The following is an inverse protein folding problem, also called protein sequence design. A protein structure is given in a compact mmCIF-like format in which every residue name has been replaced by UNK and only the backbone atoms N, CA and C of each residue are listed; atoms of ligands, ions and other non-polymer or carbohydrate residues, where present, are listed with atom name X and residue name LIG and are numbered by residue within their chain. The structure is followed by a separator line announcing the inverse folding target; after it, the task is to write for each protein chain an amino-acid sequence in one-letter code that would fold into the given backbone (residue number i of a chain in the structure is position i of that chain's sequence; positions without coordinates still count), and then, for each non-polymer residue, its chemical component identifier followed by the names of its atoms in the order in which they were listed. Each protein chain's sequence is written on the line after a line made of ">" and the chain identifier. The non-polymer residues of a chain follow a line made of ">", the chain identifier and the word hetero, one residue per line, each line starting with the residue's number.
data_IF_986967224306
#
_entry.id   IF_986967224306
#
_cell.length_a   1.000
_cell.length_b   1.000
_cell.length_c   1.000
_cell.angle_alpha   90.00
_cell.angle_beta   90.00
_cell.angle_gamma   90.00
#
_symmetry.space_group_name_H-M   'P 1'
#
loop_
_entity.id
_entity.type
_entity.pdbx_description
1 polymer ?
#
# COMPACT_ATOMS: atom_id res chain seq x y z
N UNK A 1 -27.98 -18.79 -1.83
CA UNK A 1 -27.39 -18.93 -0.87
C UNK A 1 -26.30 -17.82 -0.59
N UNK A 2 -25.95 -17.08 -0.32
CA UNK A 2 -24.99 -16.05 -0.51
C UNK A 2 -23.71 -16.38 0.19
N UNK A 3 -22.40 -17.09 -0.22
CA UNK A 3 -21.15 -17.50 0.70
C UNK A 3 -21.25 -16.10 1.91
N UNK A 4 -20.72 -17.27 3.20
CA UNK A 4 -20.26 -16.57 4.50
C UNK A 4 -18.92 -15.89 4.20
N UNK A 5 -18.88 -14.40 4.43
CA UNK A 5 -18.20 -13.70 4.02
C UNK A 5 -17.27 -13.70 6.13
N UNK A 6 -16.30 -14.63 5.98
CA UNK A 6 -15.71 -14.31 7.53
C UNK A 6 -14.52 -13.25 7.48
N UNK A 7 -14.93 -11.84 8.12
CA UNK A 7 -13.77 -11.15 8.57
C UNK A 7 -13.05 -11.38 9.50
N UNK A 8 -11.61 -11.58 9.73
CA UNK A 8 -11.04 -11.88 10.82
C UNK A 8 -9.57 -10.72 11.03
N UNK A 9 -8.78 -10.53 11.81
CA UNK A 9 -7.55 -9.99 12.10
C UNK A 9 -6.88 -10.89 11.78
N UNK A 10 -5.57 -10.42 11.15
CA UNK A 10 -4.70 -11.80 10.26
C UNK A 10 -3.80 -11.67 11.46
N UNK A 11 -3.24 -13.43 11.61
CA UNK A 11 -2.41 -13.91 12.37
C UNK A 11 -1.02 -13.26 12.38
N UNK A 12 -0.12 -13.04 13.34
CA UNK A 12 1.61 -12.25 13.08
C UNK A 12 2.00 -13.43 11.58
N UNK A 13 2.25 -14.25 11.69
CA UNK A 13 2.47 -15.56 10.55
C UNK A 13 1.58 -14.81 9.45
N UNK A 14 0.74 -15.09 9.07
CA UNK A 14 -0.19 -14.56 8.02
C UNK A 14 0.15 -12.97 7.13
N UNK A 15 0.48 -12.23 8.37
CA UNK A 15 0.90 -11.59 7.85
C UNK A 15 2.39 -11.07 7.22
N UNK A 16 2.91 -11.99 8.13
CA UNK A 16 4.69 -12.35 7.11
C UNK A 16 4.68 -13.06 5.92
N UNK A 17 3.81 -14.26 5.94
CA UNK A 17 3.64 -14.58 4.52
C UNK A 17 3.31 -13.47 3.52
N UNK A 18 2.27 -13.05 3.12
CA UNK A 18 1.86 -12.28 2.56
C UNK A 18 3.06 -11.08 2.22
N UNK A 19 3.67 -10.13 3.25
CA UNK A 19 4.64 -9.38 3.07
C UNK A 19 5.70 -10.01 2.40
N UNK A 20 6.20 -11.19 2.49
CA UNK A 20 7.29 -12.09 1.82
C UNK A 20 6.71 -12.27 0.62
N UNK A 21 5.55 -12.61 -0.36
CA UNK A 21 5.50 -12.76 -1.08
C UNK A 21 5.40 -11.82 -1.90
N UNK A 22 4.68 -10.28 -1.86
CA UNK A 22 5.13 -9.05 -2.39
C UNK A 22 6.73 -8.80 -2.26
N UNK A 23 7.51 -8.82 -1.29
CA UNK A 23 8.87 -8.88 -1.08
C UNK A 23 9.42 -10.23 -2.85
N UNK A 24 9.11 -11.19 -2.70
CA UNK A 24 9.64 -12.30 -4.12
C UNK A 24 8.97 -11.69 -4.86
N UNK A 25 7.90 -11.25 -5.48
CA UNK A 25 7.74 -10.41 -6.72
C UNK A 25 7.96 -9.18 -7.14
N UNK A 26 8.76 -8.28 -6.37
CA UNK A 26 9.65 -7.11 -6.46
C UNK A 26 11.09 -7.75 -6.71
N UNK A 27 11.42 -8.74 -6.31
CA UNK A 27 12.63 -9.06 -6.92
C UNK A 27 12.79 -9.96 -7.92
N UNK A 28 11.70 -11.03 -8.62
CA UNK A 28 11.10 -11.59 -9.65
C UNK A 28 11.44 -10.79 -10.70
N UNK A 29 10.80 -9.07 -10.23
CA UNK A 29 10.45 -8.07 -11.67
C UNK A 29 12.25 -7.89 -11.87
N UNK A 30 13.03 -7.12 -10.39
CA UNK A 30 14.34 -6.79 -10.52
C UNK A 30 15.42 -7.99 -11.51
N UNK A 31 15.24 -9.18 -11.26
CA UNK A 31 15.73 -10.03 -12.56
C UNK A 31 15.60 -10.43 -13.33
N UNK A 32 14.17 -9.80 -13.81
CA UNK A 32 13.99 -10.07 -15.16
C UNK A 32 14.33 -8.95 -16.02
N UNK A 33 14.37 -7.57 -15.90
CA UNK A 33 15.00 -6.51 -16.45
C UNK A 33 16.44 -6.49 -16.30
N UNK A 34 17.04 -7.30 -15.23
CA UNK A 34 18.80 -7.53 -15.87
C UNK A 34 19.14 -8.41 -16.98
N UNK A 35 18.17 -10.09 -16.70
CA UNK A 35 18.28 -10.28 -17.84
C UNK A 35 18.65 -9.86 -19.63
N UNK A 36 17.03 -9.20 -19.64
CA UNK A 36 16.80 -8.19 -20.61
C UNK A 36 17.97 -7.06 -21.15
N UNK A 37 18.72 -6.61 -20.00
CA UNK A 37 19.62 -5.69 -20.54
C UNK A 37 21.37 -6.96 -21.05
N UNK A 38 21.54 -7.83 -20.34
CA UNK A 38 22.57 -8.49 -20.78
C UNK A 38 22.50 -8.83 -22.20
N UNK A 39 21.51 -9.27 -22.74
CA UNK A 39 21.05 -9.35 -24.51
C UNK A 39 21.31 -8.34 -25.41
N UNK A 40 20.98 -7.34 -24.95
CA UNK A 40 21.03 -6.38 -26.00
C UNK A 40 22.61 -5.69 -25.77
N UNK A 41 23.61 -5.49 -24.72
CA UNK A 41 24.85 -5.42 -24.61
C UNK A 41 25.54 -6.35 -25.49
N UNK A 42 25.26 -7.86 -25.86
CA UNK A 42 26.02 -8.37 -27.11
C UNK A 42 25.32 -8.17 -28.15
N UNK A 43 24.60 -7.53 -28.22
CA UNK A 43 24.22 -7.33 -29.70
C UNK A 43 24.83 -6.14 -30.37
N UNK A 44 25.40 -5.41 -28.99
CA UNK A 44 25.90 -4.14 -29.91
C UNK A 44 27.39 -3.93 -29.61
N UNK A 45 27.76 -5.37 -29.43
CA UNK A 45 29.26 -5.63 -29.50
C UNK A 45 30.09 -5.64 -31.10
N UNK A 46 29.05 -5.21 -32.24
CA UNK A 46 29.92 -6.08 -33.38
C UNK A 46 29.81 -4.39 -33.99
N UNK A 47 29.80 -3.03 -33.64
CA UNK A 47 29.91 -1.46 -34.01
C UNK A 47 30.84 -0.69 -33.71
N UNK A 48 31.27 -0.11 -34.63
CA UNK A 48 32.82 0.68 -34.39
C UNK A 48 33.28 1.10 -33.29
N UNK A 49 34.92 0.74 -33.16
CA UNK A 49 35.44 0.22 -31.13
C UNK A 49 35.17 1.71 -30.50
N UNK A 50 35.17 2.85 -30.98
CA UNK A 50 35.40 4.03 -30.25
C UNK A 50 33.60 4.83 -29.70
N UNK A 51 32.95 4.75 -30.56
CA UNK A 51 31.61 5.39 -30.34
C UNK A 51 30.59 4.46 -29.33
N UNK A 52 31.08 2.92 -29.93
CA UNK A 52 30.29 2.45 -28.46
C UNK A 52 30.76 2.42 -27.18
N UNK A 53 31.99 2.49 -27.37
CA UNK A 53 32.89 2.53 -25.76
C UNK A 53 32.16 3.54 -25.38
N UNK A 54 31.91 4.72 -25.53
CA UNK A 54 31.13 6.19 -24.79
C UNK A 54 29.48 5.30 -24.71
N UNK A 55 28.91 5.21 -25.87
CA UNK A 55 27.53 4.48 -25.39
C UNK A 55 27.37 3.75 -24.43
N UNK A 56 28.44 2.14 -24.22
CA UNK A 56 28.42 1.72 -23.26
C UNK A 56 28.58 2.47 -21.67
N UNK A 57 29.38 3.18 -21.72
CA UNK A 57 30.18 4.25 -20.47
C UNK A 57 28.63 5.24 -19.83
N UNK A 58 27.91 5.42 -20.51
CA UNK A 58 27.25 6.60 -20.36
C UNK A 58 26.17 5.52 -19.56
N UNK A 59 25.59 4.19 -20.37
CA UNK A 59 24.46 3.23 -21.07
C UNK A 59 24.73 2.75 -18.90
N UNK A 60 25.95 2.13 -18.40
CA UNK A 60 26.44 1.52 -17.19
C UNK A 60 26.31 2.64 -16.38
N UNK A 61 26.73 3.85 -16.78
CA UNK A 61 26.27 4.94 -15.26
C UNK A 61 24.60 5.54 -15.26
N UNK A 62 24.24 5.11 -15.93
CA UNK A 62 22.79 5.30 -16.04
C UNK A 62 22.00 4.41 -14.93
N UNK A 63 22.74 3.29 -15.33
CA UNK A 63 22.06 1.79 -14.74
C UNK A 63 22.40 1.76 -13.06
N UNK A 64 23.90 2.11 -12.58
CA UNK A 64 24.26 2.36 -11.60
C UNK A 64 23.45 4.11 -11.07
N UNK A 65 23.30 4.68 -11.50
CA UNK A 65 21.93 5.84 -10.57
C UNK A 65 20.89 4.80 -10.54
N UNK A 66 20.44 4.38 -11.59
CA UNK A 66 18.92 3.94 -11.13
C UNK A 66 18.90 2.97 -10.02
N UNK A 67 20.00 2.16 -9.74
CA UNK A 67 19.93 1.10 -8.43
C UNK A 67 20.56 2.08 -7.11
N UNK A 68 21.24 2.93 -7.53
CA UNK A 68 21.88 3.73 -5.92
C UNK A 68 20.04 4.32 -5.82
N UNK A 69 19.22 5.17 -6.66
CA UNK A 69 18.02 5.57 -6.52
C UNK A 69 16.86 4.73 -5.85
N UNK A 70 17.09 2.96 -6.24
CA UNK A 70 16.27 2.22 -5.67
C UNK A 70 16.83 1.75 -4.33
N UNK A 71 17.67 1.60 -4.42
CA UNK A 71 18.71 1.76 -2.88
C UNK A 71 18.28 2.35 -2.01
N UNK A 72 18.43 3.63 -2.02
CA UNK A 72 17.79 4.99 -1.31
C UNK A 72 16.67 5.21 -1.41
N UNK A 73 15.78 4.77 -2.03
CA UNK A 73 14.30 5.06 -1.87
C UNK A 73 13.49 3.67 -0.65
N UNK A 74 14.15 2.41 -0.88
CA UNK A 74 14.84 1.47 0.31
C UNK A 74 14.67 1.89 1.48
N UNK A 75 15.97 2.60 1.48
CA UNK A 75 16.31 2.85 2.83
C UNK A 75 15.94 3.78 3.62
N UNK A 76 14.92 5.09 2.72
CA UNK A 76 14.32 5.79 2.99
C UNK A 76 12.44 5.45 3.65
N UNK A 77 12.50 4.24 2.51
CA UNK A 77 11.29 3.51 3.21
C UNK A 77 11.40 2.81 4.53
N UNK A 78 12.36 2.67 4.75
CA UNK A 78 12.84 1.93 6.11
C UNK A 78 13.01 2.99 7.59
N UNK A 79 13.87 3.72 7.06
CA UNK A 79 14.00 5.05 8.13
C UNK A 79 12.92 5.43 8.62
N UNK A 80 11.58 5.55 7.71
CA UNK A 80 9.99 6.17 8.18
C UNK A 80 9.82 5.06 8.84
N UNK A 81 9.73 4.26 8.55
CA UNK A 81 9.30 3.23 9.74
C UNK A 81 9.39 2.91 11.26
N UNK A 82 10.76 3.31 11.38
CA UNK A 82 11.57 3.31 12.55
C UNK A 82 11.13 4.42 13.77
N UNK A 83 10.03 5.37 13.49
CA UNK A 83 8.97 6.21 13.74
C UNK A 83 7.97 5.43 15.13
N UNK A 84 8.71 4.68 16.38
CA UNK A 84 8.08 4.40 17.63
C UNK A 84 6.23 4.37 17.76
N UNK A 85 5.76 3.09 18.26
CA UNK A 85 4.23 2.99 18.21
C UNK A 85 3.54 3.11 17.40
N UNK A 86 3.29 2.60 16.39
CA UNK A 86 2.63 2.30 15.06
C UNK A 86 2.15 1.20 15.20
N UNK A 87 1.00 0.45 15.56
CA UNK A 87 0.84 -0.76 14.87
C UNK A 87 0.22 -1.18 14.41
N UNK A 88 0.83 -1.89 13.19
CA UNK A 88 0.03 -2.22 11.85
C UNK A 88 -0.85 -3.73 12.03
N UNK A 89 -2.19 -3.58 11.64
CA UNK A 89 -2.90 -4.15 11.58
C UNK A 89 -3.58 -4.59 10.86
N UNK A 90 -3.76 -5.91 10.51
CA UNK A 90 -4.14 -6.64 9.06
C UNK A 90 -5.75 -7.34 8.80
N UNK A 91 -6.68 -6.79 8.25
CA UNK A 91 -7.75 -7.47 8.73
C UNK A 91 -8.27 -8.29 7.26
N UNK A 92 -8.06 -9.43 7.09
CA UNK A 92 -8.58 -10.50 6.24
C UNK A 92 -9.90 -10.90 5.99
N UNK A 93 -10.73 -10.73 4.82
CA UNK A 93 -12.02 -11.03 4.24
C UNK A 93 -11.71 -12.68 4.03
N UNK A 94 -12.65 -13.71 4.11
CA UNK A 94 -12.10 -14.49 3.52
C UNK A 94 -13.71 -15.32 3.31
N UNK A 95 -13.25 -16.47 2.16
CA UNK A 95 -14.43 -17.10 1.83
C UNK A 95 -14.56 -18.40 1.20
N UNK A 96 -14.71 -19.59 1.99
CA UNK A 96 -14.08 -20.75 1.21
C UNK A 96 -12.58 -21.16 1.81
N UNK A 97 -11.97 -20.31 2.79
CA UNK A 97 -10.50 -20.72 3.51
C UNK A 97 -9.42 -19.23 2.03
N UNK A 98 -10.57 -19.12 1.55
CA UNK A 98 -9.62 -18.31 0.28
C UNK A 98 -9.58 -16.77 0.70
N UNK A 99 -8.42 -16.35 0.38
CA UNK A 99 -8.82 -14.31 0.62
C UNK A 99 -9.14 -13.91 -0.46
N UNK A 100 -10.27 -13.03 -0.33
CA UNK A 100 -11.00 -12.08 -0.79
C UNK A 100 -10.87 -10.86 -1.13
N UNK A 101 -10.52 -10.36 -0.08
CA UNK A 101 -10.62 -8.95 0.71
C UNK A 101 -9.46 -8.64 1.45
N UNK A 102 -8.88 -7.46 2.00
CA UNK A 102 -7.83 -7.04 3.25
C UNK A 102 -8.43 -5.63 3.02
N UNK A 103 -7.74 -5.13 4.43
CA UNK A 103 -7.54 -4.10 4.74
C UNK A 103 -6.39 -4.01 5.71
N UNK A 104 -5.36 -2.79 5.73
CA UNK A 104 -4.61 -2.55 5.96
C UNK A 104 -4.97 -0.93 7.44
N UNK A 105 -4.82 -1.27 8.42
CA UNK A 105 -4.61 -0.07 9.28
C UNK A 105 -3.60 -0.30 10.69
N UNK A 106 -3.51 1.35 10.45
CA UNK A 106 -2.49 2.03 11.20
C UNK A 106 -3.20 2.18 12.50
N UNK A 107 -2.50 1.87 13.87
CA UNK A 107 -3.39 2.36 15.04
C UNK A 107 -2.56 3.30 16.00
N UNK A 108 -2.52 4.57 16.21
CA UNK A 108 -1.62 5.03 17.50
C UNK A 108 -2.51 5.04 18.39
N UNK A 109 -2.43 5.82 19.67
CA UNK A 109 -2.43 6.16 20.94
C UNK A 109 -3.53 7.29 20.67
N UNK A 110 -3.63 8.26 19.91
CA UNK A 110 -4.84 9.03 19.84
C UNK A 110 -5.93 8.98 18.11
N UNK A 111 -5.37 8.04 17.44
CA UNK A 111 -6.14 8.39 16.22
C UNK A 111 -6.01 6.73 15.32
N UNK A 112 -6.83 5.79 14.67
CA UNK A 112 -6.50 5.09 13.49
C UNK A 112 -6.48 5.51 12.03
N UNK A 113 -5.94 5.05 11.05
CA UNK A 113 -5.59 5.96 10.15
C UNK A 113 -5.55 4.35 8.94
N UNK A 114 -6.70 4.29 8.17
CA UNK A 114 -6.84 3.34 7.09
C UNK A 114 -6.38 3.40 6.06
N UNK A 115 -5.14 2.86 5.89
CA UNK A 115 -3.96 2.90 4.81
C UNK A 115 -4.85 2.23 3.27
N UNK A 116 -5.09 0.96 3.30
CA UNK A 116 -5.16 0.36 2.11
C UNK A 116 -6.52 -1.03 2.28
N UNK A 117 -7.49 -0.77 1.98
CA UNK A 117 -8.80 -1.09 1.69
C UNK A 117 -8.76 -2.18 0.01
N UNK A 118 -8.14 -3.08 -0.04
CA UNK A 118 -8.58 -3.77 -1.61
C UNK A 118 -9.28 -5.25 -1.61
N UNK A 119 -10.38 -5.46 -2.41
CA UNK A 119 -11.16 -6.24 -2.47
C UNK A 119 -10.86 -7.06 -4.42
N UNK A 120 -10.39 -8.56 -3.76
CA UNK A 120 -10.40 -9.18 -5.51
C UNK A 120 -11.69 -8.94 -6.24
N UNK A 121 -11.19 -8.50 -7.56
CA UNK A 121 -12.08 -7.97 -8.38
C UNK A 121 -13.40 -8.44 -9.02
N UNK A 122 -13.32 -10.21 -8.73
CA UNK A 122 -14.24 -11.04 -9.01
C UNK A 122 -15.46 -11.11 -7.20
N UNK A 123 -15.16 -10.36 -6.53
CA UNK A 123 -16.05 -10.27 -5.34
C UNK A 123 -15.85 -9.08 -5.21
N UNK A 124 -15.87 -7.93 -5.83
CA UNK A 124 -15.62 -6.56 -5.84
C UNK A 124 -17.67 -6.51 -6.03
N UNK A 125 -18.39 -5.32 -5.68
CA UNK A 125 -19.88 -5.10 -5.66
C UNK A 125 -20.43 -5.95 -5.11
N UNK A 126 -20.19 -6.44 -3.85
CA UNK A 126 -21.14 -7.84 -3.36
C UNK A 126 -20.99 -7.12 -1.97
N UNK A 127 -20.83 -5.98 -1.62
CA UNK A 127 -21.01 -5.41 -0.21
C UNK A 127 -19.74 -5.86 0.67
N UNK A 128 -18.62 -6.94 -0.13
CA UNK A 128 -17.17 -7.32 1.31
C UNK A 128 -16.79 -6.14 1.24
N UNK A 129 -16.20 -5.26 0.78
CA UNK A 129 -15.53 -3.56 1.07
C UNK A 129 -16.17 -3.14 2.71
N UNK A 130 -17.76 -3.49 2.66
CA UNK A 130 -18.53 -2.42 3.63
C UNK A 130 -18.34 -3.60 4.76
N UNK A 131 -18.49 -4.90 4.55
CA UNK A 131 -18.56 -5.94 5.67
C UNK A 131 -16.63 -5.79 6.31
N UNK A 132 -16.04 -5.56 5.97
CA UNK A 132 -14.29 -4.88 6.24
C UNK A 132 -14.72 -4.14 7.08
N UNK A 133 -14.96 -3.20 6.38
CA UNK A 133 -14.99 -1.71 7.12
C UNK A 133 -15.59 -1.81 8.38
N UNK A 134 -17.35 -1.94 8.24
CA UNK A 134 -17.82 -2.14 9.24
C UNK A 134 -17.49 -3.03 10.58
N UNK A 135 -16.52 -3.76 10.61
CA UNK A 135 -16.00 -4.63 11.24
C UNK A 135 -15.15 -4.12 11.99
N UNK A 136 -14.12 -3.47 10.94
CA UNK A 136 -12.70 -2.40 11.83
C UNK A 136 -13.27 -1.26 12.28
N UNK A 137 -14.19 -0.80 11.98
CA UNK A 137 -15.04 0.45 12.66
C UNK A 137 -15.16 -0.41 14.10
N UNK A 138 -15.91 -1.51 14.52
CA UNK A 138 -16.13 -1.55 15.93
C UNK A 138 -14.34 -1.90 16.33
N UNK A 139 -13.49 -2.57 15.88
CA UNK A 139 -12.38 -2.79 16.68
C UNK A 139 -11.21 -1.93 16.76
N UNK A 140 -11.51 -1.03 16.19
CA UNK A 140 -10.44 0.36 16.02
C UNK A 140 -10.76 1.08 16.83
N UNK A 141 -9.57 1.90 17.32
CA UNK A 141 -9.75 3.50 17.98
C UNK A 141 -10.24 4.88 17.42
N UNK A 142 -11.01 5.18 17.73
CA UNK A 142 -11.30 6.50 17.34
C UNK A 142 -10.58 7.42 17.31
N UNK A 143 -10.51 8.80 16.66
CA UNK A 143 -11.49 9.08 14.98
C UNK A 143 -10.59 7.91 14.52
N UNK A 144 -11.23 7.59 13.05
CA UNK A 144 -10.55 6.22 11.89
C UNK A 144 -10.31 7.96 10.80
N UNK A 145 -9.66 7.87 9.93
CA UNK A 145 -9.08 8.53 9.25
C UNK A 145 -8.47 7.71 7.81
N UNK A 146 -8.85 8.06 6.66
CA UNK A 146 -9.03 7.54 5.57
C UNK A 146 -8.62 8.45 4.52
N UNK A 147 -7.74 8.09 3.44
CA UNK A 147 -7.60 9.15 2.40
C UNK A 147 -8.45 8.33 1.07
N UNK A 148 -9.71 9.25 0.85
CA UNK A 148 -10.21 8.09 0.04
C UNK A 148 -10.36 8.84 -1.60
N UNK A 149 -10.37 8.25 -2.42
CA UNK A 149 -9.90 8.55 -4.22
C UNK A 149 -11.25 9.23 -4.42
N UNK A 150 -11.34 9.88 -5.38
CA UNK A 150 -12.34 10.53 -5.29
C UNK A 150 -14.15 9.56 -5.80
N UNK A 151 -13.51 8.46 -6.61
CA UNK A 151 -14.49 7.35 -6.69
C UNK A 151 -14.77 6.62 -5.55
N UNK A 152 -13.94 6.65 -4.64
CA UNK A 152 -14.42 5.73 -3.34
C UNK A 152 -14.84 7.23 -2.36
N UNK A 153 -15.38 8.01 -2.25
CA UNK A 153 -15.49 8.82 -1.27
C UNK A 153 -17.02 8.71 -1.49
N UNK A 154 -17.92 8.32 -2.12
CA UNK A 154 -19.19 8.19 -2.12
C UNK A 154 -19.57 6.47 -0.99
N UNK A 155 -18.83 5.52 -1.11
CA UNK A 155 -18.40 4.54 -0.44
C UNK A 155 -18.35 4.45 1.10
N UNK A 156 -17.33 5.33 1.33
CA UNK A 156 -16.66 5.88 2.53
C UNK A 156 -17.84 6.97 2.83
N UNK A 157 -18.80 7.37 2.38
CA UNK A 157 -19.83 8.51 3.28
C UNK A 157 -20.99 7.67 3.24
N UNK A 158 -21.06 6.34 2.98
CA UNK A 158 -22.39 5.65 3.14
C UNK A 158 -21.85 4.87 4.27
N UNK A 159 -20.61 4.90 4.80
CA UNK A 159 -19.99 4.26 5.82
C UNK A 159 -20.16 5.02 7.25
N UNK A 160 -20.60 6.62 7.09
CA UNK A 160 -20.85 7.19 7.81
C UNK A 160 -19.22 8.43 8.16
N UNK A 161 -17.92 8.33 7.43
CA UNK A 161 -16.76 8.91 6.92
C UNK A 161 -17.57 10.23 6.79
N UNK A 162 -17.12 11.26 7.35
CA UNK A 162 -17.50 12.53 6.09
C UNK A 162 -16.07 13.02 6.04
N UNK A 163 -16.16 13.98 5.35
CA UNK A 163 -15.15 15.28 4.62
C UNK A 163 -13.91 15.30 5.82
N UNK A 164 -12.75 15.63 6.18
CA UNK A 164 -12.35 16.27 7.51
C UNK A 164 -12.00 17.52 6.62
N UNK A 165 -12.69 18.35 7.08
CA UNK A 165 -12.70 20.10 6.84
C UNK A 165 -11.90 20.54 8.28
N UNK A 166 -10.96 22.05 7.87
CA UNK A 166 -10.44 22.67 9.04
C UNK A 166 -11.38 22.78 10.53
N UNK A 167 -12.99 23.17 9.64
CA UNK A 167 -14.15 23.80 10.73
C UNK A 167 -14.79 22.39 11.61
N UNK A 168 -14.77 21.04 10.85
CA UNK A 168 -15.55 20.02 11.73
C UNK A 168 -14.44 19.44 12.48
N UNK A 169 -12.90 20.09 12.26
CA UNK A 169 -12.01 19.01 12.95
C UNK A 169 -11.25 19.78 14.09
N UNK A 170 -11.31 21.14 14.52
CA UNK A 170 -10.50 22.06 15.13
C UNK A 170 -10.09 21.22 16.33
N UNK A 171 -10.21 20.85 16.93
CA UNK A 171 -10.42 20.30 18.52
C UNK A 171 -10.31 18.64 18.64
N UNK A 172 -9.69 18.07 17.33
CA UNK A 172 -9.70 16.36 17.49
C UNK A 172 -8.69 16.31 17.09
N UNK A 173 -8.30 14.55 18.14
CA UNK A 173 -6.90 14.21 17.61
C UNK A 173 -6.48 14.31 16.15
N UNK A 174 -4.92 14.51 15.77
CA UNK A 174 -4.81 14.06 14.55
C UNK A 174 -4.67 14.92 13.33
N UNK A 175 -5.78 16.28 14.13
CA UNK A 175 -6.09 17.53 13.26
C UNK A 175 -5.27 18.57 12.47
N UNK A 176 -4.22 18.76 13.02
CA UNK A 176 -2.94 19.29 12.80
C UNK A 176 -2.23 18.57 11.59
N UNK A 177 -2.13 17.20 12.15
CA UNK A 177 -1.24 16.57 10.47
C UNK A 177 -2.25 15.94 9.42
N UNK A 178 -3.61 15.97 9.67
CA UNK A 178 -4.31 15.48 8.39
C UNK A 178 -5.43 16.57 7.70
N UNK A 179 -5.52 17.96 8.18
CA UNK A 179 -6.71 18.89 7.75
C UNK A 179 -6.57 19.29 6.41
N UNK A 180 -5.00 19.07 5.87
CA UNK A 180 -4.45 19.85 4.53
C UNK A 180 -4.76 18.55 3.18
N UNK A 181 -5.02 17.52 3.77
CA UNK A 181 -4.70 16.17 2.77
C UNK A 181 -5.93 16.46 1.53
N UNK A 182 -5.77 16.22 0.10
CA UNK A 182 -6.98 16.52 -0.48
C UNK A 182 -7.65 14.95 -0.39
N UNK A 183 -8.91 14.83 -0.06
CA UNK A 183 -9.75 13.56 -0.23
C UNK A 183 -9.01 12.57 1.54
N UNK A 184 -8.95 13.13 2.26
CA UNK A 184 -9.49 13.11 3.58
C UNK A 184 -10.52 12.91 4.37
N UNK A 185 -10.94 11.49 4.65
CA UNK A 185 -12.22 11.43 5.15
C UNK A 185 -12.22 10.63 6.80
N UNK A 186 -12.66 11.20 7.84
CA UNK A 186 -13.11 10.91 9.11
C UNK A 186 -14.48 10.05 9.53
N UNK A 187 -13.75 9.41 10.61
CA UNK A 187 -15.49 8.74 11.29
C UNK A 187 -14.79 8.89 12.78
N UNK A 188 -15.82 9.82 13.18
CA UNK A 188 -15.67 9.70 14.34
C UNK A 188 -15.87 9.05 15.56
#
# INVERSE_FOLDING_TARGET
>A
MSPEVIVKQASPQEFQQLRKKDLLMGISFLCFSAFGLVGVTSLMLKASLAFTKLLLSVFWASILAICIFFIFSIIRSFSIRRKKTQETKLWLAKINHKIVGQASVVQTEEFSMLLNLSVNWRYQNKGIGSQIVSHLISEVRKPIYVIALRSARRFYAKLGFVVASAENHRNKPGNKRFVNYPGMMALW
#
